data_IF_792054513539
#
_entry.id   IF_792054513539
#
_cell.length_a   1.000
_cell.length_b   1.000
_cell.length_c   1.000
_cell.angle_alpha   90.00
_cell.angle_beta   90.00
_cell.angle_gamma   90.00
#
_symmetry.space_group_name_H-M   'P 1'
#
loop_
_entity.id
_entity.type
_entity.pdbx_description
1 polymer ?
#
# COMPACT_ATOMS: atom_id res chain seq x y z
N UNK A 1 -3.17 42.32 0.51
CA UNK A 1 -3.52 41.63 2.32
C UNK A 1 -4.25 39.88 1.65
N UNK A 2 -3.32 38.47 2.26
CA UNK A 2 -3.95 37.51 1.53
C UNK A 2 -4.38 37.36 3.01
N UNK A 3 -5.47 36.92 3.02
CA UNK A 3 -6.30 36.26 4.24
C UNK A 3 -6.30 34.81 4.06
N UNK A 4 -5.73 34.19 4.83
CA UNK A 4 -5.45 32.95 5.23
C UNK A 4 -6.24 32.03 5.72
N UNK A 5 -6.67 31.09 4.92
CA UNK A 5 -8.05 30.81 5.30
C UNK A 5 -7.76 29.71 6.35
N UNK A 6 -8.15 29.67 7.47
CA UNK A 6 -7.63 28.28 8.63
C UNK A 6 -8.30 27.29 8.37
N UNK A 7 -7.93 26.11 8.36
CA UNK A 7 -8.31 24.48 8.53
C UNK A 7 -9.97 24.64 8.79
N UNK A 8 -9.54 25.23 10.30
CA UNK A 8 -11.08 25.25 11.22
C UNK A 8 -12.44 25.68 10.08
N UNK A 9 -11.98 26.95 9.54
CA UNK A 9 -13.05 28.05 9.30
C UNK A 9 -13.53 27.05 8.19
N UNK A 10 -12.66 26.14 7.05
CA UNK A 10 -13.02 25.76 6.13
C UNK A 10 -14.47 24.50 6.61
N UNK A 11 -13.89 23.41 7.39
CA UNK A 11 -14.66 22.52 8.20
C UNK A 11 -15.92 23.34 8.53
N UNK A 12 -16.22 24.54 9.07
CA UNK A 12 -17.29 25.00 9.77
C UNK A 12 -18.09 25.27 8.47
N UNK A 13 -17.81 25.85 7.54
CA UNK A 13 -18.15 26.44 5.80
C UNK A 13 -19.30 24.70 5.59
N UNK A 14 -18.64 23.81 5.50
CA UNK A 14 -18.72 22.52 4.72
C UNK A 14 -20.03 22.01 5.70
N UNK A 15 -19.85 21.96 6.94
CA UNK A 15 -20.70 21.53 7.97
C UNK A 15 -22.07 22.30 7.50
N UNK A 16 -21.77 23.87 7.95
CA UNK A 16 -23.45 24.90 7.88
C UNK A 16 -24.14 24.50 6.15
N UNK A 17 -23.25 24.56 4.91
CA UNK A 17 -23.43 24.28 3.75
C UNK A 17 -24.40 22.54 3.43
N UNK A 18 -24.05 21.98 4.55
CA UNK A 18 -24.38 20.34 4.50
C UNK A 18 -25.88 20.53 4.97
N UNK A 19 -26.29 21.23 6.13
CA UNK A 19 -27.08 21.52 7.19
C UNK A 19 -28.75 22.25 6.08
N UNK A 20 -28.17 23.28 5.20
CA UNK A 20 -28.73 24.11 4.51
C UNK A 20 -29.68 22.80 3.40
N UNK A 21 -28.53 22.08 3.13
CA UNK A 21 -29.52 21.37 1.86
C UNK A 21 -30.61 20.40 2.67
N UNK A 22 -30.89 19.76 4.07
CA UNK A 22 -31.85 19.34 4.44
C UNK A 22 -33.46 19.65 4.47
N UNK A 23 -33.20 20.92 4.62
CA UNK A 23 -33.97 21.81 4.83
C UNK A 23 -34.45 22.68 3.63
N UNK A 24 -34.36 22.11 2.17
CA UNK A 24 -35.37 22.55 1.31
C UNK A 24 -34.72 23.99 0.52
N UNK A 25 -33.88 24.62 1.27
CA UNK A 25 -33.26 26.12 1.29
C UNK A 25 -32.64 25.99 -0.49
N UNK A 26 -32.94 26.84 -1.22
CA UNK A 26 -32.34 26.81 -2.51
C UNK A 26 -30.94 27.42 -2.17
N UNK A 27 -29.22 27.02 -2.33
CA UNK A 27 -28.29 27.39 -2.57
C UNK A 27 -28.24 28.00 -3.50
N UNK A 28 -27.92 29.21 -3.82
CA UNK A 28 -27.33 30.42 -4.76
C UNK A 28 -26.35 29.40 -5.41
N UNK A 29 -26.67 29.78 -7.32
CA UNK A 29 -25.60 29.28 -7.80
C UNK A 29 -23.82 29.15 -7.44
N UNK A 30 -24.03 30.92 -7.29
CA UNK A 30 -22.25 31.52 -6.85
C UNK A 30 -21.86 30.64 -5.61
N UNK A 31 -22.32 29.48 -4.89
CA UNK A 31 -21.64 28.43 -3.70
C UNK A 31 -21.69 27.15 -4.43
N UNK A 32 -22.14 26.52 -5.38
CA UNK A 32 -21.98 25.60 -6.03
C UNK A 32 -20.44 25.81 -6.99
N UNK A 33 -20.04 27.48 -7.92
CA UNK A 33 -19.28 27.39 -8.38
C UNK A 33 -17.86 27.55 -7.94
N UNK A 34 -17.78 27.62 -6.43
CA UNK A 34 -16.75 27.71 -5.36
C UNK A 34 -16.57 26.44 -5.20
N UNK A 35 -17.21 26.01 -5.60
CA UNK A 35 -16.79 23.85 -4.98
C UNK A 35 -15.87 23.95 -6.32
N UNK A 36 -16.63 24.11 -7.64
CA UNK A 36 -15.80 23.86 -8.46
C UNK A 36 -14.32 24.55 -8.97
N UNK A 37 -14.17 25.43 -8.40
CA UNK A 37 -13.29 26.02 -8.74
C UNK A 37 -11.80 25.74 -8.03
N UNK A 38 -12.19 25.05 -6.97
CA UNK A 38 -10.79 24.80 -6.25
C UNK A 38 -9.85 24.09 -6.65
N UNK A 39 -9.63 24.13 -8.11
CA UNK A 39 -8.06 23.20 -8.35
C UNK A 39 -6.82 23.87 -7.65
N UNK A 40 -6.26 22.88 -7.01
CA UNK A 40 -5.31 23.28 -6.29
C UNK A 40 -4.20 24.54 -7.14
N UNK A 41 -4.44 25.33 -7.34
CA UNK A 41 -3.14 26.51 -8.52
C UNK A 41 -2.16 26.47 -7.81
N UNK A 42 -1.63 25.95 -7.01
CA UNK A 42 -0.08 25.79 -6.36
C UNK A 42 0.42 24.87 -6.62
N UNK A 43 0.92 24.96 -7.69
CA UNK A 43 2.49 23.69 -7.77
C UNK A 43 2.32 22.32 -6.35
N UNK A 44 2.55 21.14 -6.62
CA UNK A 44 3.13 20.83 -5.57
C UNK A 44 4.39 21.11 -5.60
N UNK A 45 4.74 20.81 -4.29
CA UNK A 45 6.67 21.63 -4.46
C UNK A 45 7.10 19.45 -4.58
N UNK A 46 6.59 18.83 -4.92
CA UNK A 46 7.13 17.13 -4.88
C UNK A 46 8.13 16.63 -3.99
N UNK A 47 8.13 17.46 -2.39
CA UNK A 47 8.88 17.29 -1.13
C UNK A 47 8.47 15.82 -0.71
N UNK A 48 7.15 15.23 -1.16
CA UNK A 48 7.00 14.08 -0.61
C UNK A 48 6.27 13.19 -2.16
N UNK A 49 6.51 11.80 -1.90
CA UNK A 49 5.98 10.87 -3.00
C UNK A 49 5.09 9.85 -2.65
N UNK A 50 4.04 9.99 -3.18
CA UNK A 50 2.80 9.73 -2.40
C UNK A 50 1.99 8.27 -3.35
N UNK A 51 1.98 6.85 -2.85
CA UNK A 51 0.81 6.01 -3.45
C UNK A 51 -0.12 5.24 -2.66
N UNK A 52 -0.71 4.65 -3.20
CA UNK A 52 -1.83 3.97 -2.73
C UNK A 52 -2.62 3.04 -3.07
N UNK A 53 -2.22 1.85 -1.78
CA UNK A 53 -2.66 0.17 -2.05
C UNK A 53 -3.63 0.23 -3.40
N UNK A 54 -3.64 -0.73 -4.12
CA UNK A 54 -4.49 -0.92 -5.17
C UNK A 54 -5.66 -1.69 -4.50
N UNK A 55 -5.83 -2.40 -3.85
CA UNK A 55 -7.02 -2.91 -2.94
C UNK A 55 -7.89 -2.28 -2.71
N UNK A 56 -7.37 -0.93 -2.19
CA UNK A 56 -8.75 -0.40 -1.16
C UNK A 56 -9.46 0.59 -2.58
N UNK A 57 -8.84 0.13 -3.85
CA UNK A 57 -10.00 0.58 -5.27
C UNK A 57 -10.41 -0.53 -6.17
N UNK A 58 -10.62 -1.64 -5.95
CA UNK A 58 -10.98 -2.71 -6.54
C UNK A 58 -11.67 -2.77 -7.35
N UNK A 59 -12.96 -2.03 -7.25
CA UNK A 59 -13.99 -1.53 -8.15
C UNK A 59 -13.59 -0.69 -9.31
N UNK A 60 -12.75 -0.04 -9.32
CA UNK A 60 -11.64 0.88 -10.64
C UNK A 60 -11.20 -0.21 -11.25
N UNK A 61 -11.04 0.11 -12.36
CA UNK A 61 -10.09 -0.69 -13.40
C UNK A 61 -8.81 0.13 -13.74
N UNK A 62 -7.43 -0.76 -13.40
CA UNK A 62 -6.05 -0.14 -12.92
C UNK A 62 -6.16 0.67 -14.26
N UNK A 63 -6.12 0.44 -15.08
CA UNK A 63 -5.80 2.27 -16.05
C UNK A 63 -6.48 2.63 -15.84
N UNK A 64 -7.96 2.92 -15.03
CA UNK A 64 -8.36 4.24 -15.08
C UNK A 64 -7.87 4.94 -13.83
N UNK A 65 -7.49 3.47 -12.87
CA UNK A 65 -6.87 4.16 -11.28
C UNK A 65 -5.53 5.40 -12.04
N UNK A 66 -5.08 4.32 -12.58
CA UNK A 66 -3.30 4.57 -12.64
C UNK A 66 -3.49 6.11 -13.67
N UNK A 67 -4.23 6.32 -14.72
CA UNK A 67 -4.51 7.63 -14.85
C UNK A 67 -4.87 8.70 -13.38
N UNK A 68 -6.24 8.31 -12.94
CA UNK A 68 -6.40 9.13 -12.22
C UNK A 68 -4.86 9.49 -10.99
N UNK A 69 -4.32 8.54 -10.62
CA UNK A 69 -2.73 8.65 -9.87
C UNK A 69 -2.32 9.63 -10.53
N UNK A 70 -1.79 9.50 -11.95
CA UNK A 70 -1.12 10.62 -12.25
C UNK A 70 -1.58 12.26 -12.37
N UNK A 71 -2.76 11.75 -12.62
CA UNK A 71 -3.17 13.28 -12.44
C UNK A 71 -3.25 14.27 -11.17
N UNK A 72 -3.21 12.75 -10.00
CA UNK A 72 -3.29 13.37 -8.79
C UNK A 72 -1.32 13.79 -8.30
N UNK A 73 -0.81 13.75 -8.83
CA UNK A 73 0.40 13.80 -9.03
C UNK A 73 1.44 12.35 -8.02
N UNK A 74 0.31 11.66 -7.79
CA UNK A 74 0.96 10.27 -7.31
C UNK A 74 2.34 9.45 -7.82
N UNK A 75 3.16 8.64 -7.69
CA UNK A 75 4.34 8.00 -8.01
C UNK A 75 3.83 6.96 -8.80
N UNK A 76 3.12 5.84 -7.57
CA UNK A 76 2.89 4.50 -8.18
C UNK A 76 1.76 3.97 -6.84
N UNK A 77 1.73 2.88 -6.69
CA UNK A 77 0.83 2.21 -6.31
C UNK A 77 1.59 1.63 -5.76
N UNK A 78 0.72 0.10 -4.35
CA UNK A 78 1.35 -0.61 -3.80
C UNK A 78 0.57 -1.67 -3.94
N UNK A 79 1.14 -2.91 -3.93
CA UNK A 79 0.57 -4.22 -3.90
C UNK A 79 0.32 -4.19 -5.06
N UNK A 80 1.03 -4.22 -6.16
CA UNK A 80 0.63 -4.32 -7.90
C UNK A 80 1.96 -5.48 -8.27
N UNK A 81 0.98 -6.79 -8.83
CA UNK A 81 1.31 -7.55 -8.93
C UNK A 81 2.35 -7.69 -10.55
N UNK A 82 2.97 -8.38 -11.13
CA UNK A 82 3.25 -8.28 -12.46
C UNK A 82 2.21 -8.36 -13.64
N UNK A 83 1.31 -9.31 -13.25
CA UNK A 83 0.16 -8.49 -14.26
C UNK A 83 0.08 -7.26 -15.15
N UNK A 84 0.02 -6.85 -13.66
CA UNK A 84 -0.43 -5.33 -13.61
C UNK A 84 0.73 -4.38 -14.24
N UNK A 85 1.59 -4.45 -14.21
CA UNK A 85 2.85 -3.71 -14.05
C UNK A 85 3.14 -2.78 -15.79
N UNK A 86 2.81 -3.39 -16.62
CA UNK A 86 2.72 -2.95 -17.72
C UNK A 86 1.82 -1.45 -18.04
N UNK A 87 0.71 -1.47 -17.18
CA UNK A 87 -0.23 -0.25 -16.95
C UNK A 87 0.07 0.22 -16.14
N UNK A 88 1.12 0.04 -15.06
CA UNK A 88 1.60 1.17 -14.20
C UNK A 88 2.92 1.86 -15.24
N UNK A 89 3.85 1.45 -16.21
CA UNK A 89 4.57 1.71 -16.75
C UNK A 89 4.16 2.49 -17.66
N UNK A 90 3.05 2.22 -18.89
CA UNK A 90 1.79 2.60 -19.41
C UNK A 90 1.62 4.24 -19.37
N UNK A 91 1.70 4.17 -17.97
CA UNK A 91 1.20 5.82 -16.76
C UNK A 91 2.40 6.18 -16.15
N UNK A 92 3.33 6.48 -16.43
CA UNK A 92 4.74 6.91 -15.73
C UNK A 92 4.32 6.60 -14.31
N UNK A 93 4.31 5.34 -13.44
CA UNK A 93 3.59 5.13 -12.13
C UNK A 93 4.89 4.09 -12.13
N UNK A 94 5.17 3.58 -10.31
CA UNK A 94 5.76 2.55 -10.38
C UNK A 94 5.43 1.47 -9.82
N UNK A 95 5.52 0.32 -9.24
CA UNK A 95 4.72 -0.66 -8.23
C UNK A 95 5.59 -0.62 -7.32
N UNK A 96 4.95 0.42 -6.18
CA UNK A 96 6.43 1.03 -4.92
C UNK A 96 6.19 -0.32 -3.90
N UNK A 97 5.57 -0.92 -3.70
CA UNK A 97 5.23 -2.49 -3.06
C UNK A 97 5.08 -3.57 -4.24
N UNK A 98 5.50 -4.16 -4.33
CA UNK A 98 5.21 -5.62 -5.02
C UNK A 98 4.34 -6.64 -4.45
N UNK A 99 3.96 -7.30 -5.19
CA UNK A 99 3.51 -8.53 -4.21
C UNK A 99 3.08 -9.56 -5.54
N UNK A 100 2.58 -10.63 -4.93
CA UNK A 100 2.47 -12.04 -5.73
C UNK A 100 3.48 -13.01 -5.57
N UNK A 101 4.04 -13.12 -4.59
CA UNK A 101 5.03 -14.26 -4.17
C UNK A 101 4.71 -15.13 -3.07
N UNK A 102 3.72 -14.28 -2.39
CA UNK A 102 2.64 -15.21 -1.48
C UNK A 102 1.98 -16.15 -1.64
N UNK A 103 1.60 -17.26 -0.61
CA UNK A 103 1.07 -18.04 -0.69
C UNK A 103 -0.28 -17.41 -0.08
N UNK A 104 -0.18 -16.69 0.44
CA UNK A 104 -1.99 -15.84 1.23
C UNK A 104 -1.11 -15.10 2.16
N UNK A 105 -1.95 -14.23 3.16
CA UNK A 105 -1.59 -13.87 4.06
C UNK A 105 -1.71 -14.04 5.67
N UNK A 106 -2.04 -15.26 5.69
CA UNK A 106 -2.77 -16.77 7.01
C UNK A 106 -1.60 -17.28 6.65
N UNK A 107 -0.95 -17.89 5.84
CA UNK A 107 0.00 -18.87 5.04
C UNK A 107 1.48 -18.23 4.66
N UNK A 108 2.11 -17.74 5.75
CA UNK A 108 3.94 -17.45 5.28
C UNK A 108 4.73 -18.45 6.12
N UNK A 109 5.87 -17.38 6.48
CA UNK A 109 7.02 -17.94 7.12
C UNK A 109 6.90 -18.34 8.29
N UNK A 110 6.48 -18.08 9.22
CA UNK A 110 6.54 -19.07 10.39
C UNK A 110 5.96 -19.87 10.50
N UNK A 111 5.33 -20.59 9.63
CA UNK A 111 5.14 -21.95 9.21
C UNK A 111 6.15 -22.83 7.89
N UNK A 112 6.91 -23.88 8.77
CA UNK A 112 7.81 -24.32 7.89
C UNK A 112 7.80 -25.41 6.55
N UNK A 113 6.45 -25.72 6.96
CA UNK A 113 5.24 -26.79 5.72
C UNK A 113 5.26 -25.73 4.73
N UNK A 114 5.60 -24.19 4.31
CA UNK A 114 4.99 -23.76 3.65
C UNK A 114 6.49 -22.94 2.57
N UNK A 115 7.56 -23.31 3.72
CA UNK A 115 8.70 -22.78 2.98
C UNK A 115 9.14 -23.53 1.36
N UNK A 116 9.00 -24.43 1.32
CA UNK A 116 9.25 -25.09 -0.04
C UNK A 116 9.10 -24.28 -1.56
N UNK A 117 7.10 -23.81 -0.88
CA UNK A 117 6.50 -23.20 -1.50
C UNK A 117 7.08 -22.09 -1.75
N UNK A 118 6.98 -21.20 -0.76
CA UNK A 118 7.54 -19.47 -0.46
C UNK A 118 8.61 -19.38 -0.91
N UNK A 119 9.53 -20.50 -0.72
CA UNK A 119 11.11 -20.05 -1.12
C UNK A 119 11.34 -20.21 -2.82
N UNK A 120 10.67 -21.04 -2.96
CA UNK A 120 10.46 -21.43 -5.07
C UNK A 120 9.70 -19.86 -5.55
N UNK A 121 8.48 -19.52 -4.66
CA UNK A 121 7.77 -18.99 -5.14
C UNK A 121 8.30 -16.70 -5.34
N UNK A 122 8.94 -16.44 -4.23
CA UNK A 122 9.83 -15.62 -3.76
C UNK A 122 10.93 -15.39 -4.83
N UNK A 123 11.67 -16.33 -5.19
CA UNK A 123 13.13 -16.45 -6.06
C UNK A 123 12.57 -16.05 -6.60
N UNK A 124 11.13 -17.06 -7.53
CA UNK A 124 11.03 -16.55 -9.03
C UNK A 124 10.63 -14.64 -9.36
N UNK A 125 9.77 -14.64 -7.87
CA UNK A 125 9.48 -13.28 -7.81
C UNK A 125 10.39 -11.86 -7.84
N UNK A 126 11.22 -12.19 -6.99
CA UNK A 126 12.80 -11.26 -7.09
C UNK A 126 13.04 -11.48 -8.12
N UNK A 127 13.52 -12.42 -9.08
CA UNK A 127 13.60 -12.07 -10.63
C UNK A 127 12.84 -11.13 -11.36
N UNK A 128 11.69 -11.14 -11.21
CA UNK A 128 10.68 -10.48 -11.82
C UNK A 128 10.69 -8.39 -11.31
N UNK A 129 10.42 -8.93 -10.19
CA UNK A 129 10.86 -7.38 -9.35
C UNK A 129 11.94 -6.87 -9.93
N UNK A 130 13.13 -7.37 -10.03
CA UNK A 130 14.09 -6.80 -10.36
C UNK A 130 14.49 -6.73 -11.82
N UNK A 131 14.14 -7.32 -12.86
CA UNK A 131 13.56 -7.17 -14.24
C UNK A 131 12.68 -6.72 -14.42
N UNK A 132 11.74 -5.97 -13.73
CA UNK A 132 11.05 -4.72 -14.38
C UNK A 132 11.23 -3.09 -13.73
N UNK A 133 12.69 -3.58 -12.91
CA UNK A 133 13.37 -2.16 -12.77
C UNK A 133 12.40 -1.56 -11.12
N UNK A 134 11.94 -2.37 -10.32
CA UNK A 134 11.46 -2.52 -8.78
C UNK A 134 12.16 -3.31 -7.85
N UNK A 135 11.87 -2.33 -6.46
CA UNK A 135 13.16 -2.94 -5.42
C UNK A 135 12.34 -3.19 -4.32
N UNK A 136 11.16 -3.31 -4.26
CA UNK A 136 10.31 -3.88 -2.44
C UNK A 136 8.98 -4.87 -2.71
N UNK A 137 9.61 -5.84 -2.58
CA UNK A 137 9.06 -7.11 -2.59
C UNK A 137 7.64 -7.39 -1.37
N UNK A 138 6.57 -7.31 -1.01
CA UNK A 138 6.34 -7.62 0.52
C UNK A 138 6.63 -9.41 0.47
N UNK A 139 6.70 -9.66 2.08
CA UNK A 139 5.84 -11.16 2.58
C UNK A 139 5.45 -11.04 3.96
N UNK A 140 4.63 -12.20 4.27
CA UNK A 140 3.86 -12.62 5.53
C UNK A 140 4.58 -13.54 6.31
N UNK A 141 4.35 -12.91 7.60
CA UNK A 141 4.69 -13.95 8.75
C UNK A 141 3.94 -15.66 8.58
N UNK A 142 2.59 -14.79 8.67
CA UNK A 142 1.23 -16.04 8.50
C UNK A 142 0.87 -16.09 9.70
N UNK A 143 -0.15 -16.72 9.91
CA UNK A 143 -1.43 -16.66 11.43
C UNK A 143 -0.28 -17.35 12.48
N UNK A 144 -0.52 -16.88 13.35
CA UNK A 144 0.22 -17.74 14.62
C UNK A 144 0.04 -19.48 14.81
N UNK A 145 -1.88 -20.07 14.77
CA UNK A 145 -2.36 -20.96 14.90
C UNK A 145 -1.79 -21.69 15.75
N UNK A 146 -2.02 -21.39 17.54
CA UNK A 146 -1.14 -21.38 18.85
C UNK A 146 0.38 -21.37 18.61
N UNK A 147 0.86 -20.92 17.75
CA UNK A 147 2.78 -20.84 17.94
C UNK A 147 3.05 -20.02 19.07
N UNK A 148 3.85 -20.50 19.81
CA UNK A 148 4.88 -19.01 20.36
C UNK A 148 5.32 -17.87 19.56
N UNK A 149 5.78 -16.94 20.15
CA UNK A 149 6.97 -15.74 19.58
C UNK A 149 7.90 -16.28 18.94
N UNK A 150 8.32 -17.19 19.46
CA UNK A 150 10.10 -17.29 19.35
C UNK A 150 10.16 -18.70 19.01
N UNK A 151 9.02 -19.38 18.82
CA UNK A 151 9.15 -20.61 17.19
C UNK A 151 8.78 -19.90 16.18
N UNK A 152 7.91 -19.07 16.42
CA UNK A 152 7.63 -18.07 14.84
C UNK A 152 8.69 -17.57 14.10
N UNK A 153 9.42 -16.60 15.18
CA UNK A 153 10.44 -16.25 14.30
C UNK A 153 11.61 -16.97 14.41
N UNK A 154 11.59 -18.02 14.82
CA UNK A 154 13.43 -18.70 14.16
C UNK A 154 12.50 -19.42 12.95
N UNK A 155 11.43 -20.18 12.69
CA UNK A 155 10.83 -20.62 11.58
C UNK A 155 10.72 -19.12 10.64
N UNK A 156 10.61 -18.12 10.36
CA UNK A 156 10.74 -17.18 9.98
C UNK A 156 12.01 -16.24 9.26
N UNK A 157 13.04 -16.71 10.19
CA UNK A 157 14.19 -16.27 9.71
C UNK A 157 14.92 -17.70 8.94
N UNK A 158 14.73 -18.62 9.00
CA UNK A 158 14.82 -20.14 8.63
C UNK A 158 14.78 -19.76 7.33
N UNK A 159 12.91 -19.36 6.79
CA UNK A 159 12.71 -19.46 5.97
C UNK A 159 13.23 -18.22 4.71
N UNK A 160 13.27 -17.00 5.36
CA UNK A 160 13.53 -16.02 4.44
C UNK A 160 15.14 -15.79 4.27
N UNK A 161 16.06 -16.46 5.08
CA UNK A 161 17.27 -16.95 4.60
C UNK A 161 17.73 -17.48 3.96
N UNK A 162 16.79 -18.17 2.96
CA UNK A 162 16.83 -19.15 2.17
C UNK A 162 17.10 -18.20 1.09
N UNK A 163 16.21 -17.30 0.86
CA UNK A 163 15.72 -16.08 -0.46
C UNK A 163 16.61 -14.96 -0.70
N UNK A 164 17.50 -14.73 0.59
CA UNK A 164 18.15 -13.51 1.11
C UNK A 164 19.16 -13.09 0.54
N UNK A 165 20.30 -13.87 -0.12
CA UNK A 165 20.95 -14.45 -1.04
C UNK A 165 20.85 -13.96 -2.76
N UNK A 166 19.29 -14.38 -3.18
CA UNK A 166 19.12 -13.92 -4.37
C UNK A 166 18.91 -12.63 -4.55
N UNK A 167 17.61 -12.17 -3.39
CA UNK A 167 17.52 -11.00 -3.09
C UNK A 167 18.45 -9.79 -2.80
N UNK A 168 19.42 -10.09 -2.54
CA UNK A 168 20.99 -8.96 -1.78
C UNK A 168 21.73 -9.11 -3.49
N UNK A 169 21.40 -10.04 -4.19
CA UNK A 169 22.19 -10.21 -5.56
C UNK A 169 21.71 -9.33 -6.57
N UNK A 170 20.35 -9.46 -6.43
CA UNK A 170 19.44 -8.92 -7.25
C UNK A 170 19.14 -7.25 -6.50
N UNK A 171 19.24 -6.94 -5.90
CA UNK A 171 19.14 -5.48 -5.69
C UNK A 171 17.34 -5.16 -5.01
N UNK A 172 16.87 -6.34 -4.47
CA UNK A 172 15.12 -6.59 -4.08
C UNK A 172 15.13 -6.45 -3.05
N UNK A 173 14.12 -5.50 -2.01
CA UNK A 173 14.27 -5.51 -0.91
C UNK A 173 13.44 -6.97 0.06
N UNK A 174 13.00 -7.68 0.61
CA UNK A 174 12.36 -8.16 1.22
C UNK A 174 11.22 -7.31 2.49
N UNK A 175 10.00 -7.24 2.34
CA UNK A 175 9.40 -5.83 3.39
C UNK A 175 8.60 -6.98 4.20
N UNK A 176 8.62 -7.42 5.44
CA UNK A 176 7.45 -8.03 6.11
C UNK A 176 6.91 -7.24 6.87
N UNK A 177 5.24 -7.47 6.39
CA UNK A 177 4.53 -6.79 7.15
C UNK A 177 3.98 -6.90 8.34
N UNK A 178 3.70 -5.57 8.90
CA UNK A 178 2.94 -5.90 10.14
C UNK A 178 2.03 -5.49 10.26
N UNK A 179 1.09 -6.26 10.60
CA UNK A 179 -0.86 -6.18 10.53
C UNK A 179 -1.13 -5.70 12.03
N UNK A 180 -2.28 -5.65 11.76
CA UNK A 180 -3.16 -5.17 12.95
C UNK A 180 -3.84 -6.50 13.81
N UNK A 181 -3.19 -7.40 14.64
CA UNK A 181 -3.95 -8.44 15.38
C UNK A 181 -5.08 -8.33 16.76
N UNK A 182 -4.96 -6.84 16.58
CA UNK A 182 -6.31 -6.77 17.50
C UNK A 182 -7.72 -6.37 16.58
N UNK A 183 -7.81 -5.68 15.86
CA UNK A 183 -9.00 -5.94 15.07
C UNK A 183 -9.08 -6.70 13.71
N UNK A 184 -8.19 -6.67 12.77
CA UNK A 184 -8.38 -7.29 11.76
C UNK A 184 -7.95 -8.61 11.51
N UNK A 185 -6.76 -8.60 12.20
CA UNK A 185 -6.00 -9.76 11.72
C UNK A 185 -5.46 -10.56 12.90
N UNK A 186 -6.26 -10.89 13.68
CA UNK A 186 -6.25 -11.61 15.08
C UNK A 186 -5.20 -12.68 15.83
N UNK A 187 -5.10 -13.27 14.92
CA UNK A 187 -4.08 -14.35 15.08
C UNK A 187 -2.75 -14.45 13.96
N UNK A 188 -2.38 -13.10 13.20
CA UNK A 188 -1.44 -12.68 12.69
C UNK A 188 -0.01 -12.63 13.70
N UNK A 189 0.66 -13.10 13.25
CA UNK A 189 2.13 -13.36 14.18
C UNK A 189 3.14 -11.88 14.05
N UNK A 190 3.32 -11.38 12.72
CA UNK A 190 4.16 -10.05 12.83
C UNK A 190 3.15 -9.10 13.20
N UNK A 191 2.70 -8.77 14.45
CA UNK A 191 1.73 -7.37 14.99
C UNK A 191 2.74 -6.57 15.61
N UNK A 192 4.07 -6.77 16.08
CA UNK A 192 4.44 -5.49 16.21
C UNK A 192 5.76 -5.33 15.93
N UNK A 193 6.43 -3.98 16.21
CA UNK A 193 7.73 -3.89 15.33
C UNK A 193 8.61 -4.54 16.50
N UNK A 194 8.52 -4.67 17.21
CA UNK A 194 9.92 -5.61 18.22
C UNK A 194 10.29 -7.15 17.68
N UNK A 195 9.32 -7.94 17.41
CA UNK A 195 9.43 -9.00 16.69
C UNK A 195 9.49 -9.14 15.11
N UNK A 196 8.99 -7.95 14.41
CA UNK A 196 8.75 -8.06 13.22
C UNK A 196 11.04 -7.31 13.22
N UNK A 197 11.51 -6.53 13.79
CA UNK A 197 12.85 -6.60 13.66
C UNK A 197 13.84 -7.77 13.84
N UNK A 198 13.64 -8.30 14.51
CA UNK A 198 14.48 -9.86 14.72
C UNK A 198 14.15 -10.67 13.58
N UNK A 199 12.78 -10.60 12.62
CA UNK A 199 12.88 -11.62 11.34
C UNK A 199 13.37 -11.68 10.50
#
# INVERSE_FOLDING_TARGET
MSTSVNRRNLIKQVLTGSAAIATGVVVPSTILAAVKNNTITEPLKGNIQHSACRWCYSGIPTATLAKNFKQLGMVGMDLVGPSEWKILKENNLISTMCNGAEISLTEGFNTVQYHDKLVKNYIEHIHYVADAGYTNLICFSGNRKGMDDETGLNNCVTGLKKIMAVAEKRGVMIQMELLNSRVDHKDYMCDRSSWGVES
#
